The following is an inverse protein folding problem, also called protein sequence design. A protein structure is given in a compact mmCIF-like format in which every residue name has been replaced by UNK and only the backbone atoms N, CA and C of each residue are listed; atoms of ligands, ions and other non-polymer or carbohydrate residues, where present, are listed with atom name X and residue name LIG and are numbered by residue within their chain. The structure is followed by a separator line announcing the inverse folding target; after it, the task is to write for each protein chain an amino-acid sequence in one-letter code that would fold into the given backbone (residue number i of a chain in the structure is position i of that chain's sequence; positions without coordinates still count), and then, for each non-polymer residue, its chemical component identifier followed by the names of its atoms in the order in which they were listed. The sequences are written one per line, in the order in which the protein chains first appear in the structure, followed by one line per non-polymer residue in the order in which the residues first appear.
data_IF_042297265724
#
_entry.id   IF_042297265724
#
_cell.length_a   1.000
_cell.length_b   1.000
_cell.length_c   1.000
_cell.angle_alpha   90.00
_cell.angle_beta   90.00
_cell.angle_gamma   90.00
#
_symmetry.space_group_name_H-M   'P 1'
#
loop_
_entity.id
_entity.type
_entity.pdbx_description
1 polymer ?
#
# COMPACT_ATOMS: atom_id res chain seq x y z
N UNK A 1 -27.71 -42.95 -9.88
CA UNK A 1 -27.75 -41.37 -9.95
C UNK A 1 -27.58 -40.53 -8.75
N UNK A 2 -27.41 -41.31 -7.76
CA UNK A 2 -26.70 -40.56 -6.29
C UNK A 2 -25.17 -40.66 -6.47
N UNK A 3 -24.43 -41.29 -6.72
CA UNK A 3 -22.96 -41.37 -7.21
C UNK A 3 -22.62 -39.97 -7.87
N UNK A 4 -23.25 -39.78 -9.06
CA UNK A 4 -23.24 -38.70 -9.84
C UNK A 4 -23.53 -37.65 -9.04
N UNK A 5 -24.71 -37.19 -8.30
CA UNK A 5 -24.73 -36.28 -7.85
C UNK A 5 -23.54 -35.63 -6.60
N UNK A 6 -23.31 -37.34 -5.78
CA UNK A 6 -22.52 -36.63 -4.68
C UNK A 6 -21.08 -35.93 -5.62
N UNK A 7 -20.14 -36.69 -6.50
CA UNK A 7 -19.20 -36.28 -7.07
C UNK A 7 -19.63 -34.62 -7.83
N UNK A 8 -20.91 -34.56 -8.15
CA UNK A 8 -21.10 -32.97 -8.59
C UNK A 8 -21.00 -31.84 -7.20
N UNK A 9 -21.55 -32.17 -6.32
CA UNK A 9 -21.72 -31.81 -5.38
C UNK A 9 -19.99 -31.00 -4.55
N UNK A 10 -18.97 -31.72 -4.70
CA UNK A 10 -17.92 -32.27 -3.97
C UNK A 10 -16.93 -31.68 -5.32
N UNK A 11 -17.19 -31.19 -6.83
CA UNK A 11 -16.77 -30.54 -7.60
C UNK A 11 -16.99 -29.44 -7.50
N UNK A 12 -18.66 -29.24 -7.18
CA UNK A 12 -19.07 -27.44 -7.03
C UNK A 12 -18.26 -27.08 -5.48
N UNK A 13 -18.51 -27.86 -4.56
CA UNK A 13 -17.75 -27.01 -3.27
C UNK A 13 -16.45 -26.77 -2.99
N UNK A 14 -15.47 -27.56 -4.30
CA UNK A 14 -14.15 -26.96 -4.21
C UNK A 14 -13.80 -26.39 -5.22
N UNK A 15 -14.70 -26.07 -6.32
CA UNK A 15 -15.04 -24.47 -6.81
C UNK A 15 -15.28 -23.48 -6.45
N UNK A 16 -16.17 -23.86 -4.76
CA UNK A 16 -16.53 -22.50 -4.52
C UNK A 16 -15.52 -22.08 -3.48
N UNK A 17 -14.56 -23.04 -3.29
CA UNK A 17 -13.34 -22.94 -1.75
C UNK A 17 -12.31 -21.56 -2.02
N UNK A 18 -12.37 -21.52 -3.75
CA UNK A 18 -11.73 -20.63 -4.55
C UNK A 18 -11.80 -19.19 -4.16
N UNK A 19 -11.75 -18.24 -3.15
CA UNK A 19 -11.63 -17.37 -2.92
C UNK A 19 -12.88 -16.61 -1.83
N UNK A 20 -13.28 -17.40 -0.79
CA UNK A 20 -13.95 -16.58 0.49
C UNK A 20 -12.55 -15.79 0.86
N UNK A 21 -12.35 -14.17 1.30
CA UNK A 21 -11.51 -13.69 2.06
C UNK A 21 -12.07 -14.28 3.59
N UNK A 22 -10.63 -14.64 4.06
CA UNK A 22 -11.11 -15.35 5.51
C UNK A 22 -11.28 -14.05 6.40
N UNK A 23 -12.40 -14.33 7.06
CA UNK A 23 -12.40 -12.96 8.23
C UNK A 23 -10.99 -12.47 8.41
N UNK A 24 -10.17 -12.78 8.90
CA UNK A 24 -8.54 -13.02 9.42
C UNK A 24 -8.45 -11.54 8.59
N UNK A 25 -7.57 -12.09 7.31
CA UNK A 25 -7.52 -10.85 6.35
C UNK A 25 -8.25 -10.27 6.09
N UNK A 26 -9.49 -9.72 6.17
CA UNK A 26 -10.28 -8.77 6.46
C UNK A 26 -10.05 -7.78 7.42
N UNK A 27 -10.03 -8.45 8.89
CA UNK A 27 -9.10 -7.79 9.94
C UNK A 27 -8.13 -7.63 9.92
N UNK A 28 -6.72 -7.81 9.29
CA UNK A 28 -5.51 -7.40 9.61
C UNK A 28 -6.11 -5.81 7.95
N UNK A 29 -6.33 -6.16 7.10
CA UNK A 29 -6.66 -5.19 6.34
C UNK A 29 -7.59 -3.83 6.79
N UNK A 30 -8.06 -4.46 7.51
CA UNK A 30 -8.83 -3.13 8.37
C UNK A 30 -8.46 -2.31 9.56
N UNK A 31 -7.60 -2.97 10.21
CA UNK A 31 -6.48 -2.45 11.16
C UNK A 31 -5.34 -1.77 10.34
N UNK A 32 -4.88 -2.50 9.45
CA UNK A 32 -3.83 -1.81 8.13
C UNK A 32 -4.41 -0.18 7.78
N UNK A 33 -5.48 0.05 7.59
CA UNK A 33 -6.21 0.98 6.19
C UNK A 33 -6.52 1.80 8.11
N UNK A 34 -6.55 1.74 9.19
CA UNK A 34 -7.13 2.27 10.66
C UNK A 34 -5.77 3.06 10.81
N UNK A 35 -4.53 2.02 10.64
CA UNK A 35 -3.43 2.96 10.58
C UNK A 35 -2.75 3.91 9.86
N UNK A 36 -3.14 3.71 8.61
CA UNK A 36 -2.88 4.70 7.58
C UNK A 36 -3.71 5.96 7.89
N UNK A 37 -5.32 5.27 8.15
CA UNK A 37 -6.05 6.79 8.45
C UNK A 37 -5.29 7.87 9.88
N UNK A 38 -4.44 6.99 10.51
CA UNK A 38 -3.68 7.78 12.24
C UNK A 38 -2.42 8.37 12.06
N UNK A 39 -2.03 7.66 10.91
CA UNK A 39 -0.52 7.63 10.56
C UNK A 39 -0.32 8.44 9.43
N UNK A 40 -1.21 8.65 8.70
CA UNK A 40 -1.52 9.42 7.44
C UNK A 40 -1.40 11.11 7.20
N UNK A 41 -2.29 11.71 8.02
CA UNK A 41 -2.15 12.97 8.35
C UNK A 41 -1.14 13.76 9.09
N UNK A 42 -0.42 12.75 9.72
CA UNK A 42 0.93 13.66 10.80
C UNK A 42 2.21 13.88 9.22
N UNK A 43 1.93 14.79 8.85
CA UNK A 43 3.01 15.77 8.34
C UNK A 43 3.87 16.21 8.48
N UNK A 44 5.48 16.60 8.19
CA UNK A 44 6.64 17.84 8.41
C UNK A 44 5.88 18.43 6.55
N UNK A 45 5.69 19.76 7.68
CA UNK A 45 5.51 21.08 6.07
C UNK A 45 6.86 21.75 5.82
N UNK A 46 7.70 20.59 4.66
CA UNK A 46 8.43 21.21 4.08
C UNK A 46 7.95 21.43 2.89
N UNK A 47 7.90 23.34 2.42
CA UNK A 47 7.70 23.62 0.74
C UNK A 47 6.35 23.34 0.44
N UNK A 48 5.81 22.99 -0.64
CA UNK A 48 4.81 22.87 -1.44
C UNK A 48 4.23 21.70 -1.26
N UNK A 49 4.70 20.67 -1.13
CA UNK A 49 4.33 19.25 -0.70
C UNK A 49 4.90 18.68 0.69
N UNK A 50 4.23 18.33 1.41
CA UNK A 50 3.95 17.84 2.88
C UNK A 50 4.65 16.48 2.86
N UNK A 51 5.71 16.05 3.31
CA UNK A 51 6.98 14.55 3.79
C UNK A 51 5.14 14.27 4.81
N UNK A 52 5.03 13.45 4.27
CA UNK A 52 3.62 12.43 5.29
C UNK A 52 4.58 11.34 5.36
N UNK A 53 3.58 10.48 6.28
CA UNK A 53 4.36 9.28 7.14
C UNK A 53 3.31 7.93 6.73
N UNK A 54 2.81 8.55 5.88
CA UNK A 54 1.91 7.32 5.07
C UNK A 54 2.83 6.43 4.16
N UNK A 55 3.29 6.98 3.52
CA UNK A 55 4.49 6.05 2.59
C UNK A 55 5.17 5.36 2.91
N UNK A 56 5.62 5.66 4.62
CA UNK A 56 6.56 4.40 5.28
C UNK A 56 5.14 3.28 5.73
N UNK A 57 4.14 3.40 5.85
CA UNK A 57 2.94 2.92 6.77
C UNK A 57 2.64 1.97 5.49
N UNK A 58 2.45 2.57 4.01
CA UNK A 58 2.04 2.07 2.78
C UNK A 58 2.93 1.24 2.69
N UNK A 59 4.11 0.97 2.83
CA UNK A 59 5.58 0.04 2.81
C UNK A 59 5.79 -1.06 3.74
N UNK A 60 5.34 -0.95 5.07
CA UNK A 60 4.59 -1.70 6.22
C UNK A 60 3.68 -2.56 5.65
N UNK A 61 2.55 -2.00 5.04
CA UNK A 61 1.52 -2.67 5.15
C UNK A 61 1.62 -3.64 3.27
N UNK A 62 2.51 -3.49 2.66
CA UNK A 62 3.01 -4.25 1.59
C UNK A 62 3.73 -5.48 2.48
N UNK A 63 5.25 -5.28 3.64
CA UNK A 63 5.55 -6.27 3.77
C UNK A 63 4.55 -7.36 4.99
N UNK A 64 3.55 -6.74 5.60
CA UNK A 64 2.54 -7.84 5.82
C UNK A 64 1.65 -8.45 5.31
N UNK A 65 0.74 -7.31 4.40
CA UNK A 65 -0.37 -7.98 3.62
C UNK A 65 -0.04 -8.62 2.47
N UNK A 66 1.16 -8.19 1.52
CA UNK A 66 1.81 -8.55 0.48
C UNK A 66 0.52 -7.29 -0.83
N UNK A 67 0.54 -8.13 -1.60
CA UNK A 67 0.43 -6.94 -3.49
C UNK A 67 -1.12 -6.74 -2.57
N UNK A 68 -2.54 -7.59 -3.05
CA UNK A 68 -3.27 -7.71 -3.06
C UNK A 68 -3.87 -7.10 -1.56
N UNK A 69 -3.81 -7.01 -0.45
CA UNK A 69 -4.43 -6.67 0.80
C UNK A 69 -3.94 -5.72 1.38
N UNK A 70 -2.73 -5.49 1.13
CA UNK A 70 -1.71 -4.03 0.63
C UNK A 70 -2.61 -3.06 0.11
N UNK A 71 -2.65 -3.36 -0.81
CA UNK A 71 -3.42 -2.46 -1.99
C UNK A 71 -5.01 -1.86 -1.68
N UNK A 72 -5.72 -3.37 -1.50
CA UNK A 72 -7.00 -2.60 -0.43
C UNK A 72 -6.76 -2.10 1.01
N UNK A 73 -5.83 -2.18 1.60
CA UNK A 73 -6.07 -1.19 2.87
C UNK A 73 -5.72 -0.12 1.88
N UNK A 74 -4.97 0.22 1.22
CA UNK A 74 -4.76 2.20 0.48
C UNK A 74 -5.92 2.20 -0.10
N UNK A 75 -7.03 1.15 -0.89
CA UNK A 75 -8.31 1.48 -1.48
C UNK A 75 -8.90 2.20 -0.55
N UNK A 76 -9.13 1.45 0.90
CA UNK A 76 -10.17 1.84 1.79
C UNK A 76 -9.69 2.73 2.54
N UNK A 77 -8.36 3.33 2.37
CA UNK A 77 -7.80 5.01 2.91
C UNK A 77 -8.31 5.63 2.25
N UNK A 78 -8.69 5.11 0.87
CA UNK A 78 -8.54 6.68 0.02
C UNK A 78 -9.74 6.98 -0.11
N UNK A 79 -11.15 6.03 0.27
CA UNK A 79 -12.37 6.04 0.11
C UNK A 79 -12.54 6.74 1.14
N UNK A 80 -12.02 6.44 2.44
CA UNK A 80 -12.47 7.22 3.45
C UNK A 80 -11.82 8.51 3.75
N UNK A 81 -10.87 9.03 3.30
CA UNK A 81 -10.49 10.10 2.61
C UNK A 81 -11.21 10.99 1.56
N UNK A 82 -11.98 10.52 0.93
CA UNK A 82 -12.79 11.08 -0.22
C UNK A 82 -14.14 11.39 0.03
N UNK A 83 -14.63 10.62 1.06
CA UNK A 83 -15.54 10.66 1.62
C UNK A 83 -15.93 12.03 2.69
N UNK A 84 -14.72 12.62 3.57
CA UNK A 84 -14.44 13.38 4.01
C UNK A 84 -14.28 13.40 5.03
N UNK A 85 -13.30 12.43 5.74
CA UNK A 85 -12.58 11.88 6.63
C UNK A 85 -11.38 12.36 6.46
N UNK A 86 -10.82 13.09 7.71
CA UNK A 86 -9.72 13.99 7.63
C UNK A 86 -8.59 12.48 7.65
N UNK A 87 -8.04 11.72 6.78
CA UNK A 87 -7.23 11.28 6.76
C UNK A 87 -5.91 11.62 6.21
N UNK A 88 -5.93 12.51 5.01
CA UNK A 88 -4.96 12.90 4.19
C UNK A 88 -4.04 13.87 4.81
N UNK A 89 -3.00 14.05 3.56
CA UNK A 89 -1.51 14.62 4.67
C UNK A 89 -2.46 15.86 5.25
N UNK A 90 -2.13 16.73 6.48
CA UNK A 90 -2.14 17.82 7.15
C UNK A 90 -3.33 17.62 7.05
N UNK A 91 -4.34 16.12 8.06
CA UNK A 91 -5.90 16.32 8.17
C UNK A 91 -6.51 16.59 6.91
N UNK A 92 -6.19 16.34 5.56
CA UNK A 92 -6.92 17.30 4.60
C UNK A 92 -7.79 16.13 4.62
N UNK A 93 -9.25 15.73 3.42
CA UNK A 93 -10.21 15.47 3.25
C UNK A 93 -10.92 15.46 2.12
N UNK A 94 -11.83 14.99 1.53
CA UNK A 94 -12.58 14.73 0.46
C UNK A 94 -12.26 15.17 -0.84
N UNK A 95 -13.11 14.63 -1.80
CA UNK A 95 -12.50 15.16 -3.35
C UNK A 95 -11.77 16.28 -3.76
N UNK A 96 -12.03 17.32 -3.31
CA UNK A 96 -10.72 18.68 -3.68
C UNK A 96 -9.86 18.52 -3.15
N UNK A 97 -9.19 17.30 -2.23
CA UNK A 97 -7.61 16.98 -1.54
C UNK A 97 -7.23 16.09 -2.85
N UNK A 98 -8.22 15.13 -3.42
CA UNK A 98 -7.49 13.78 -4.73
C UNK A 98 -7.24 14.62 -6.22
N UNK A 99 -8.29 15.82 -6.27
CA UNK A 99 -7.92 16.58 -7.48
C UNK A 99 -7.30 17.55 -7.10
N UNK A 100 -6.71 17.86 -5.94
CA UNK A 100 -5.92 18.74 -5.95
C UNK A 100 -4.42 18.25 -6.41
N UNK A 101 -2.93 19.29 -6.52
CA UNK A 101 -1.50 19.43 -6.50
C UNK A 101 -1.16 17.92 -6.52
N UNK A 102 -1.74 17.36 -5.10
CA UNK A 102 -1.11 16.23 -4.40
C UNK A 102 -1.68 14.69 -4.74
N UNK A 103 -2.78 15.02 -5.58
CA UNK A 103 -3.54 13.79 -5.75
C UNK A 103 -3.39 12.84 -6.15
N UNK A 104 -1.99 13.05 -7.60
CA UNK A 104 -1.65 12.35 -7.85
C UNK A 104 -0.82 11.10 -7.04
N UNK A 105 0.28 12.00 -6.37
CA UNK A 105 0.40 10.70 -5.44
C UNK A 105 0.01 10.02 -4.46
N UNK A 106 -1.43 10.69 -4.11
CA UNK A 106 -2.36 9.25 -3.15
C UNK A 106 -3.13 8.60 -4.17
N UNK A 107 -3.19 8.53 -5.27
CA UNK A 107 -3.02 7.70 -6.75
C UNK A 107 -2.35 6.53 -6.43
N UNK A 108 -0.81 7.41 -6.56
CA UNK A 108 0.42 6.59 -6.58
C UNK A 108 0.79 5.75 -5.54
N UNK A 109 0.31 6.09 -4.60
CA UNK A 109 0.07 5.10 -3.20
C UNK A 109 -0.78 3.52 -3.72
N UNK A 110 -1.20 3.22 -4.36
CA UNK A 110 -1.91 2.12 -5.01
C UNK A 110 -0.81 1.17 -5.79
N UNK A 111 0.19 2.02 -6.54
CA UNK A 111 0.94 1.02 -7.50
C UNK A 111 2.16 1.19 -6.38
N UNK A 112 3.05 1.59 -5.38
CA UNK A 112 3.62 1.46 -4.25
C UNK A 112 3.06 0.03 -3.29
N UNK A 113 1.62 0.47 -3.11
CA UNK A 113 1.62 -0.95 -2.45
C UNK A 113 1.65 -1.80 -2.81
N UNK A 114 1.05 -2.11 -4.42
CA UNK A 114 0.69 -3.31 -5.44
C UNK A 114 2.39 -3.74 -6.04
N UNK A 115 3.28 -2.89 -6.76
CA UNK A 115 4.18 -3.48 -6.70
C UNK A 115 5.14 -3.89 -5.64
N UNK A 116 5.59 -2.88 -4.63
CA UNK A 116 6.46 -3.27 -3.12
C UNK A 116 5.93 -4.80 -2.86
N UNK A 117 4.42 -4.86 -2.77
CA UNK A 117 3.88 -6.27 -2.79
C UNK A 117 4.40 -7.23 -3.11
N UNK A 118 4.25 -6.93 -4.46
CA UNK A 118 4.24 -8.15 -5.30
C UNK A 118 5.60 -8.53 -5.47
N UNK A 119 6.91 -7.66 -5.07
CA UNK A 119 8.01 -7.89 -5.30
C UNK A 119 8.51 -8.62 -3.52
N UNK A 120 8.19 -8.54 -2.77
CA UNK A 120 8.17 -8.72 -1.11
C UNK A 120 7.52 -10.47 -1.19
N UNK A 121 6.40 -10.52 -2.25
CA UNK A 121 5.70 -11.71 -2.21
C UNK A 121 6.32 -12.79 -3.03
N UNK A 122 6.71 -12.66 -4.32
CA UNK A 122 8.24 -13.51 -5.10
C UNK A 122 9.46 -12.98 -4.32
N UNK A 123 9.56 -12.49 -3.79
CA UNK A 123 11.09 -12.47 -2.94
C UNK A 123 11.03 -13.70 -1.43
N UNK A 124 9.60 -14.26 -1.76
CA UNK A 124 9.56 -14.67 0.11
C UNK A 124 9.98 -14.17 1.47
N UNK A 125 9.85 -12.99 1.05
CA UNK A 125 10.72 -11.73 2.01
C UNK A 125 12.24 -11.59 2.42
N UNK A 126 13.10 -12.04 1.01
CA UNK A 126 14.36 -11.03 1.35
C UNK A 126 14.41 -9.67 1.47
N UNK A 127 15.04 -9.34 2.03
CA UNK A 127 14.88 -8.10 2.27
C UNK A 127 15.30 -7.17 1.10
N UNK A 128 16.64 -7.49 0.81
CA UNK A 128 17.19 -6.57 -0.69
C UNK A 128 16.25 -6.80 -1.85
N UNK A 129 15.68 -7.69 -1.90
CA UNK A 129 15.10 -8.01 -3.57
C UNK A 129 13.51 -6.87 -3.08
N UNK A 130 13.12 -7.10 -1.80
CA UNK A 130 11.47 -6.22 -1.30
C UNK A 130 12.22 -4.79 -1.56
N UNK A 131 13.57 -4.49 -1.09
CA UNK A 131 14.18 -3.04 -0.82
C UNK A 131 13.87 -2.55 -2.20
N UNK A 132 14.20 -3.38 -3.54
CA UNK A 132 14.13 -2.82 -4.71
C UNK A 132 12.88 -2.99 -5.35
N UNK A 133 11.74 -3.30 -4.85
CA UNK A 133 10.74 -3.71 -4.92
C UNK A 133 9.97 -2.08 -4.79
N UNK A 134 10.16 -1.91 -3.01
CA UNK A 134 9.53 -0.53 -2.90
C UNK A 134 9.94 0.64 -3.52
N UNK A 135 11.19 0.52 -3.86
CA UNK A 135 11.85 1.47 -4.84
C UNK A 135 11.14 1.56 -6.18
N UNK A 136 11.16 0.82 -6.64
CA UNK A 136 10.22 0.76 -7.83
C UNK A 136 9.11 0.97 -7.85
N UNK A 137 7.90 0.55 -6.97
CA UNK A 137 7.01 1.34 -6.43
C UNK A 137 7.17 2.79 -6.33
N UNK A 138 7.98 3.43 -5.69
CA UNK A 138 7.79 4.32 -4.58
C UNK A 138 8.02 5.57 -6.21
N UNK A 139 9.15 5.26 -7.32
CA UNK A 139 9.53 5.49 -8.34
C UNK A 139 8.41 5.54 -8.91
N UNK A 140 7.53 4.80 -9.61
CA UNK A 140 6.16 4.41 -10.28
C UNK A 140 5.31 5.68 -9.36
N UNK A 141 5.03 5.85 -8.05
CA UNK A 141 4.24 7.06 -7.38
C UNK A 141 4.86 8.27 -7.89
N UNK A 142 6.14 8.62 -7.93
CA UNK A 142 6.58 9.98 -8.60
C UNK A 142 6.36 10.45 -9.68
N UNK A 143 6.78 9.30 -10.52
CA UNK A 143 5.94 9.54 -12.10
C UNK A 143 4.44 10.18 -12.09
N UNK A 144 3.98 9.22 -11.14
CA UNK A 144 2.63 9.71 -11.58
C UNK A 144 1.83 10.74 -10.57
N UNK A 145 2.86 11.14 -9.39
CA UNK A 145 2.45 12.14 -8.51
C UNK A 145 2.73 13.54 -9.63
N UNK A 146 4.42 13.34 -10.31
CA UNK A 146 5.01 14.26 -10.29
C UNK A 146 4.18 14.99 -11.71
N UNK A 147 3.97 13.89 -12.65
CA UNK A 147 2.92 14.23 -14.24
C UNK A 147 1.52 14.90 -13.24
N UNK A 148 0.80 14.16 -12.42
CA UNK A 148 -0.48 14.87 -11.98
C UNK A 148 0.06 16.11 -11.66
N UNK A 149 1.05 16.58 -10.57
CA UNK A 149 1.25 18.13 -10.07
C UNK A 149 1.61 19.35 -11.73
N UNK A 150 2.17 18.57 -12.26
CA UNK A 150 2.83 19.51 -13.37
C UNK A 150 1.60 19.77 -14.32
N UNK A 151 0.62 18.84 -14.54
CA UNK A 151 -0.62 18.92 -15.39
C UNK A 151 -1.74 20.30 -14.58
N UNK A 152 -1.84 19.97 -13.02
CA UNK A 152 -2.55 20.81 -12.26
C UNK A 152 -1.95 22.30 -11.96
N UNK A 153 -0.71 22.48 -11.83
CA UNK A 153 -0.02 23.92 -11.47
C UNK A 153 0.65 24.33 -13.04
N UNK A 154 0.08 23.72 -13.72
CA UNK A 154 0.51 24.18 -15.54
C UNK A 154 2.15 24.85 -15.23
N UNK A 155 3.15 24.14 -14.53
CA UNK A 155 4.47 24.77 -13.80
C UNK A 155 5.24 23.35 -14.87
N UNK A 156 6.54 24.02 -15.11
CA UNK A 156 7.56 23.49 -15.96
C UNK A 156 8.26 21.97 -15.10
N UNK A 157 8.23 21.14 -16.29
CA UNK A 157 8.66 19.66 -14.64
C UNK A 157 9.75 20.08 -13.92
N UNK A 158 11.04 20.82 -14.87
CA UNK A 158 12.23 20.94 -13.80
C UNK A 158 11.73 21.45 -12.73
N UNK A 159 10.82 22.51 -12.42
CA UNK A 159 10.53 23.06 -11.28
C UNK A 159 9.87 21.84 -10.18
N UNK A 160 8.57 21.04 -11.06
CA UNK A 160 8.14 20.04 -10.10
C UNK A 160 9.30 18.78 -9.54
N UNK A 161 10.35 18.50 -10.91
CA UNK A 161 11.08 17.61 -9.85
C UNK A 161 11.83 18.42 -8.43
N UNK A 162 12.50 19.59 -8.35
CA UNK A 162 13.00 20.53 -7.55
C UNK A 162 12.12 20.42 -6.33
N UNK A 163 10.72 20.46 -6.39
CA UNK A 163 10.04 20.87 -5.29
C UNK A 163 9.42 19.43 -4.69
N UNK A 164 9.19 18.72 -5.70
CA UNK A 164 8.20 17.22 -5.17
C UNK A 164 8.84 16.23 -5.62
N UNK A 165 10.26 15.61 -6.04
CA UNK A 165 11.08 14.64 -6.17
C UNK A 165 12.08 14.96 -4.90
N UNK A 166 13.49 15.85 -5.57
CA UNK A 166 14.86 15.78 -4.85
C UNK A 166 14.83 16.10 -3.05
N UNK A 167 14.04 16.87 -2.44
CA UNK A 167 13.86 16.75 -1.05
C UNK A 167 13.47 15.41 -0.52
N UNK A 168 12.69 14.64 -1.17
CA UNK A 168 11.91 13.46 -0.69
C UNK A 168 12.71 12.09 -1.04
N UNK A 169 13.47 11.91 -1.88
CA UNK A 169 14.24 10.66 -2.19
C UNK A 169 15.25 10.16 -0.84
N UNK A 170 15.72 11.26 -0.39
CA UNK A 170 17.12 11.02 0.74
C UNK A 170 16.17 10.12 1.99
N UNK A 171 14.52 11.14 2.21
CA UNK A 171 14.05 10.24 2.79
C UNK A 171 12.95 9.35 3.09
N UNK A 172 12.77 9.27 2.01
CA UNK A 172 11.74 8.03 1.15
C UNK A 172 12.91 6.94 1.13
N UNK A 173 13.97 6.81 0.91
CA UNK A 173 14.87 5.89 0.77
C UNK A 173 15.05 5.43 2.27
N UNK A 174 15.24 6.38 3.49
CA UNK A 174 15.27 6.29 4.74
C UNK A 174 14.40 5.03 5.57
N UNK A 175 13.15 5.87 4.53
CA UNK A 175 11.84 4.83 4.58
C UNK A 175 11.84 3.60 4.57
N UNK A 176 12.52 3.31 3.59
CA UNK A 176 12.04 2.18 2.64
C UNK A 176 12.90 0.84 3.67
N UNK A 177 14.17 1.49 3.65
CA UNK A 177 15.31 0.59 4.54
C UNK A 177 14.63 0.27 5.97
N UNK A 178 13.86 1.64 6.57
CA UNK A 178 13.68 1.30 8.10
C UNK A 178 12.44 0.62 8.07
N UNK A 179 11.66 0.54 6.91
CA UNK A 179 10.18 -0.63 6.77
C UNK A 179 10.91 -1.81 6.32
N UNK A 180 12.10 -1.86 5.16
CA UNK A 180 12.07 -3.66 5.23
C UNK A 180 12.95 -4.08 6.60
N UNK A 181 13.59 -3.35 7.68
CA UNK A 181 13.59 -4.11 8.77
C UNK A 181 12.63 -4.32 9.59
N UNK A 182 12.19 -3.08 9.95
CA UNK A 182 10.71 -3.34 10.75
C UNK A 182 9.92 -4.42 9.97
N UNK A 183 9.90 -4.46 8.61
CA UNK A 183 8.41 -4.92 8.26
C UNK A 183 8.81 -6.37 8.41
N UNK A 184 10.36 -7.00 7.84
CA UNK A 184 10.70 -8.18 8.20
C UNK A 184 10.72 -8.63 9.42
N UNK A 185 10.70 -8.00 10.28
CA UNK A 185 10.78 -8.61 12.02
C UNK A 185 9.53 -8.51 12.50
N UNK A 186 8.83 -7.54 11.97
CA UNK A 186 6.88 -8.36 12.29
C UNK A 186 6.34 -9.06 11.33
N UNK A 187 6.81 -9.30 10.40
CA UNK A 187 6.38 -10.48 9.46
C UNK A 187 6.91 -12.00 10.28
N UNK A 188 8.37 -11.62 10.55
CA UNK A 188 8.89 -12.91 11.36
C UNK A 188 7.88 -13.24 12.58
N UNK A 189 7.94 -12.22 13.52
CA UNK A 189 7.56 -12.58 14.57
C UNK A 189 5.78 -12.32 14.61
N UNK A 190 4.77 -12.32 13.92
CA UNK A 190 3.69 -12.50 13.75
C UNK A 190 3.35 -13.84 12.73
N UNK A 191 4.31 -14.22 12.16
CA UNK A 191 4.31 -15.92 11.41
C UNK A 191 4.45 -16.70 12.56
N UNK A 192 5.53 -16.16 13.85
CA UNK A 192 5.72 -17.21 14.73
C UNK A 192 4.72 -17.32 16.06
N UNK A 193 3.71 -16.46 16.02
CA UNK A 193 2.65 -16.06 16.94
C UNK A 193 1.39 -16.80 16.34
N UNK A 194 1.73 -17.27 15.21
CA UNK A 194 0.51 -18.32 14.33
C UNK A 194 -0.67 -17.10 13.84
N UNK A 195 -0.32 -16.05 13.34
CA UNK A 195 -1.06 -14.96 12.86
C UNK A 195 -0.87 -14.37 11.93
N UNK A 196 0.28 -14.77 11.33
CA UNK A 196 0.64 -14.68 9.51
C UNK A 196 0.29 -15.88 8.94
N UNK A 197 -0.77 -16.94 9.06
CA UNK A 197 -1.11 -17.90 8.49
C UNK A 197 -1.54 -17.60 6.92
N UNK A 198 -1.16 -16.73 6.53
CA UNK A 198 -1.24 -15.99 5.05
C UNK A 198 -1.06 -16.30 3.92
N UNK A 199 0.13 -16.77 3.83
CA UNK A 199 0.84 -16.86 2.25
C UNK A 199 1.17 -18.23 1.70
N UNK A 200 1.45 -19.64 2.93
CA UNK A 200 1.56 -20.28 2.42
C UNK A 200 0.03 -21.42 1.93
N UNK A 201 -0.60 -20.75 1.74
CA UNK A 201 -2.42 -21.18 1.39
C UNK A 201 -2.66 -20.78 -0.72
N UNK A 202 -2.03 -19.88 -1.07
CA UNK A 202 -2.21 -19.33 -2.32
C UNK A 202 -0.87 -20.48 -3.28
N UNK A 203 0.15 -20.65 -2.87
CA UNK A 203 1.16 -21.49 -3.59
C UNK A 203 1.31 -22.73 -3.85
N UNK A 204 0.11 -23.46 -3.44
CA UNK A 204 -0.31 -25.06 -3.75
C UNK A 204 -1.98 -24.66 -4.70
#
# INVERSE_FOLDING_TARGET
KEYRRQRQMCIRDRTMKDKKLTTYQMAVTAVMAAVLCVLGPLTVPIGAVPISLANFVICLTAWLLGPKFGTLSVVIYLVLGAIGIPVFSGYGAGLAKLAGPTGGYLVGYLLLAFIGGMFIEKSKGNPVVSAVGLVLGDAACYVLGTAWFVFQMQCELGYALTVCVYPFIALDLAKIVVSCIVGALLRKRLTQAGVLKLQNAVSE
#
